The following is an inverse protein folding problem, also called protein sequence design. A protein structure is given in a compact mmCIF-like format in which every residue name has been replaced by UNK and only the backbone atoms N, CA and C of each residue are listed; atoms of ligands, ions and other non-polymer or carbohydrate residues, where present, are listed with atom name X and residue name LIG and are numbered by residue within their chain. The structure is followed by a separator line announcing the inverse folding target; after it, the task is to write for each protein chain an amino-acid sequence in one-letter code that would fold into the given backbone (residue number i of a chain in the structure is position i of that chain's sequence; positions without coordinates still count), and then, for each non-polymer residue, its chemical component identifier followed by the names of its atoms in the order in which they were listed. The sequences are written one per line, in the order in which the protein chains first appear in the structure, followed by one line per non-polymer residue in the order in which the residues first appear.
data_IF_710298876092
#
_entry.id   IF_710298876092
#
_cell.length_a   1.000
_cell.length_b   1.000
_cell.length_c   1.000
_cell.angle_alpha   90.00
_cell.angle_beta   90.00
_cell.angle_gamma   90.00
#
_symmetry.space_group_name_H-M   'P 1'
#
loop_
_entity.id
_entity.type
_entity.pdbx_description
1 polymer ?
#
# COMPACT_ATOMS: atom_id res chain seq x y z
N UNK A 1 -6.20 8.39 -9.74
CA UNK A 1 -6.22 7.67 -8.48
C UNK A 1 -5.09 7.73 -7.75
N UNK A 2 -5.60 7.72 -6.56
CA UNK A 2 -4.46 7.49 -5.69
C UNK A 2 -3.82 6.11 -5.59
N UNK A 3 -2.26 6.23 -4.56
CA UNK A 3 -1.75 4.71 -5.10
C UNK A 3 -2.46 3.89 -3.94
N UNK A 4 -3.06 4.10 -2.76
CA UNK A 4 -4.15 3.04 -2.35
C UNK A 4 -5.06 2.23 -3.30
N UNK A 5 -5.79 3.10 -4.34
CA UNK A 5 -6.45 2.84 -5.06
C UNK A 5 -5.93 1.89 -6.06
N UNK A 6 -4.83 2.40 -6.59
CA UNK A 6 -4.39 1.62 -7.12
C UNK A 6 -3.80 -0.15 -6.90
N UNK A 7 -3.19 0.37 -5.54
CA UNK A 7 -2.55 -1.03 -4.95
C UNK A 7 -3.61 -1.75 -4.79
N UNK A 8 -5.00 -1.31 -4.21
CA UNK A 8 -6.65 -1.78 -4.13
C UNK A 8 -6.85 -3.07 -4.92
N UNK A 9 -6.62 -2.16 -6.43
CA UNK A 9 -7.46 -2.83 -7.82
C UNK A 9 -6.18 -4.15 -8.09
N UNK A 10 -4.70 -3.91 -7.91
CA UNK A 10 -3.73 -4.46 -8.56
C UNK A 10 -3.63 -5.98 -7.73
N UNK A 11 -4.16 -5.78 -6.38
CA UNK A 11 -4.25 -6.85 -5.68
C UNK A 11 -5.79 -7.69 -4.90
N UNK A 12 -6.52 -6.93 -5.85
CA UNK A 12 -7.83 -7.74 -6.18
C UNK A 12 -7.93 -8.57 -7.60
N UNK A 13 -8.04 -9.71 -7.86
CA UNK A 13 -9.16 -10.22 -8.96
C UNK A 13 -9.76 -9.85 -9.97
N UNK A 14 -9.87 -9.31 -11.03
CA UNK A 14 -10.73 -8.96 -11.74
C UNK A 14 -12.07 -9.64 -12.19
N UNK A 15 -12.17 -10.90 -11.80
CA UNK A 15 -12.75 -11.92 -12.37
C UNK A 15 -13.93 -12.50 -11.32
N UNK A 16 -13.29 -12.81 -9.84
CA UNK A 16 -13.70 -13.21 -8.81
C UNK A 16 -14.03 -12.09 -8.19
N UNK A 17 -13.18 -10.93 -8.03
CA UNK A 17 -13.18 -9.82 -7.22
C UNK A 17 -13.02 -10.10 -5.91
N UNK A 18 -11.88 -11.42 -5.35
CA UNK A 18 -11.68 -11.71 -4.41
C UNK A 18 -10.08 -11.11 -4.12
N UNK A 19 -9.56 -11.11 -2.94
CA UNK A 19 -8.45 -10.39 -2.61
C UNK A 19 -7.36 -11.25 -2.80
N UNK A 20 -6.24 -10.71 -3.55
CA UNK A 20 -4.66 -12.07 -3.95
C UNK A 20 -4.11 -12.19 -2.42
N UNK A 21 -4.16 -11.24 -1.42
CA UNK A 21 -3.63 -10.98 -0.11
C UNK A 21 -4.55 -11.48 0.74
N UNK A 22 -4.37 -11.69 2.06
CA UNK A 22 -4.40 -11.88 3.29
C UNK A 22 -5.23 -10.38 4.12
N UNK A 23 -6.35 -10.57 4.79
CA UNK A 23 -6.97 -9.76 4.84
C UNK A 23 -6.21 -8.38 5.88
N UNK A 24 -5.25 -8.85 6.53
CA UNK A 24 -4.14 -8.40 7.32
C UNK A 24 -3.22 -7.92 6.74
N UNK A 25 -2.56 -8.40 5.40
CA UNK A 25 -1.59 -7.62 4.80
C UNK A 25 -1.58 -6.77 3.95
N UNK A 26 -3.09 -6.97 3.25
CA UNK A 26 -4.10 -6.02 2.61
C UNK A 26 -3.93 -4.34 3.03
N UNK A 27 -4.63 -4.76 4.36
CA UNK A 27 -4.90 -3.14 5.41
C UNK A 27 -3.85 -2.52 5.80
N UNK A 28 -2.58 -3.44 6.01
CA UNK A 28 -1.03 -3.14 6.14
C UNK A 28 -0.50 -2.47 4.91
N UNK A 29 -0.80 -2.88 4.10
CA UNK A 29 -0.53 -2.28 2.37
C UNK A 29 -1.44 -1.33 2.30
N UNK A 30 -2.75 -0.83 2.01
CA UNK A 30 -3.29 0.08 1.92
C UNK A 30 -2.98 1.08 2.95
N UNK A 31 -2.24 1.12 4.36
CA UNK A 31 -2.24 2.36 5.32
C UNK A 31 -1.03 2.39 4.57
N UNK A 32 0.13 1.72 4.78
CA UNK A 32 1.19 2.17 3.37
C UNK A 32 1.34 2.69 2.58
N UNK A 33 0.19 2.45 2.01
CA UNK A 33 -0.47 3.37 0.23
C UNK A 33 -0.98 5.05 0.81
N UNK A 34 -1.75 5.26 2.03
CA UNK A 34 -1.49 6.27 2.19
C UNK A 34 -0.55 7.39 2.77
N UNK A 35 0.47 6.49 3.75
CA UNK A 35 1.50 6.91 3.88
C UNK A 35 2.25 7.62 2.90
N UNK A 36 2.19 7.19 2.10
CA UNK A 36 3.70 7.20 0.86
C UNK A 36 2.84 8.30 -0.01
N UNK A 37 1.42 8.31 0.07
CA UNK A 37 0.76 9.55 -1.04
C UNK A 37 1.39 10.99 -0.34
N UNK A 38 0.62 10.51 1.04
CA UNK A 38 0.79 12.09 1.80
C UNK A 38 2.86 12.47 2.37
N UNK A 39 3.37 11.29 1.80
CA UNK A 39 4.69 11.63 1.54
C UNK A 39 5.04 12.34 0.16
N UNK A 40 4.65 12.03 -0.38
CA UNK A 40 4.85 12.98 -2.02
C UNK A 40 4.19 13.44 -2.30
N UNK A 41 3.26 14.21 -1.54
CA UNK A 41 2.74 14.90 -1.05
C UNK A 41 3.44 16.50 -0.42
N UNK A 42 4.24 15.66 0.26
CA UNK A 42 4.56 16.77 1.36
C UNK A 42 4.32 17.11 2.21
N UNK A 43 3.07 17.00 2.35
CA UNK A 43 2.18 16.69 4.00
C UNK A 43 2.81 15.98 5.40
N UNK A 44 3.62 14.42 4.70
CA UNK A 44 3.96 13.98 6.09
C UNK A 44 5.25 13.49 6.14
N UNK A 45 6.46 13.42 6.70
CA UNK A 45 8.16 13.01 6.96
C UNK A 45 8.46 11.98 7.88
N UNK A 46 9.28 11.73 7.63
CA UNK A 46 9.79 11.19 8.84
C UNK A 46 11.13 11.86 9.15
N UNK A 47 11.24 12.24 11.32
CA UNK A 47 11.64 13.36 11.33
C UNK A 47 13.39 12.98 11.34
N UNK A 48 13.91 13.81 11.82
CA UNK A 48 15.58 13.54 11.32
C UNK A 48 16.10 13.74 12.83
N UNK A 49 17.49 14.45 12.00
CA UNK A 49 18.34 14.46 13.60
C UNK A 49 17.91 15.98 13.93
N UNK A 50 17.87 16.66 15.03
CA UNK A 50 17.93 18.19 15.45
C UNK A 50 16.47 18.75 15.57
N UNK A 51 15.44 17.48 15.19
CA UNK A 51 14.03 17.96 15.26
C UNK A 51 13.01 17.71 16.52
N UNK A 52 12.56 18.46 17.39
CA UNK A 52 11.61 18.60 17.99
C UNK A 52 10.96 17.07 18.31
N UNK A 53 10.83 16.42 17.08
CA UNK A 53 9.82 15.01 17.17
C UNK A 53 11.25 13.77 16.88
N UNK A 54 10.70 12.55 17.72
CA UNK A 54 12.07 11.93 17.74
C UNK A 54 12.23 11.71 16.41
N UNK A 55 13.70 11.50 16.50
CA UNK A 55 13.80 10.47 15.26
C UNK A 55 13.68 9.41 14.47
N UNK A 56 13.28 9.30 13.23
CA UNK A 56 12.43 8.06 12.97
C UNK A 56 11.24 8.27 12.92
N UNK A 57 10.23 9.04 13.82
CA UNK A 57 8.98 9.20 13.93
C UNK A 57 8.08 9.59 12.53
N UNK A 58 6.64 9.44 12.42
CA UNK A 58 6.35 10.17 11.34
C UNK A 58 6.08 11.52 11.57
N UNK A 59 6.09 12.75 11.35
CA UNK A 59 5.88 13.94 11.54
C UNK A 59 4.66 14.47 10.30
N UNK A 60 3.70 15.11 10.92
CA UNK A 60 2.89 16.20 9.48
C UNK A 60 3.76 17.14 9.79
N UNK A 61 4.45 17.60 8.48
CA UNK A 61 5.09 19.07 8.06
C UNK A 61 3.55 19.91 7.11
N UNK A 62 2.63 19.90 6.58
CA UNK A 62 1.32 20.37 6.18
C UNK A 62 0.01 19.75 6.52
N UNK A 63 -0.69 20.14 7.54
CA UNK A 63 -1.79 19.75 8.46
C UNK A 63 -2.91 20.07 6.94
N UNK A 64 -2.62 21.08 6.37
CA UNK A 64 -3.75 21.59 5.82
C UNK A 64 -4.96 20.81 5.03
N UNK A 65 -5.98 20.91 4.82
CA UNK A 65 -6.74 19.90 4.04
C UNK A 65 -6.22 20.23 2.48
N UNK A 66 -6.24 18.44 2.19
CA UNK A 66 -5.79 17.66 0.89
C UNK A 66 -6.58 18.19 0.01
N UNK A 67 -7.55 17.69 -0.31
CA UNK A 67 -9.05 17.88 -0.89
C UNK A 67 -9.39 16.53 -1.65
N UNK A 68 -8.99 15.42 -0.54
CA UNK A 68 -9.48 14.43 -0.81
C UNK A 68 -9.77 13.68 0.25
N UNK A 69 -10.52 13.02 0.78
CA UNK A 69 -11.24 12.76 2.20
C UNK A 69 -10.62 11.46 2.81
N UNK A 70 -10.47 10.60 1.95
CA UNK A 70 -9.50 9.63 2.11
C UNK A 70 -7.98 9.85 2.99
N UNK A 71 -7.20 11.08 2.32
CA UNK A 71 -5.78 11.20 2.80
C UNK A 71 -6.28 12.32 3.84
N UNK A 72 -7.22 13.51 3.74
CA UNK A 72 -7.64 14.55 5.08
C UNK A 72 -7.75 13.42 6.40
N UNK A 73 -8.68 12.01 5.73
CA UNK A 73 -8.72 11.13 7.49
C UNK A 73 -7.74 10.58 7.79
N UNK A 74 -6.80 10.25 6.76
CA UNK A 74 -5.71 9.63 7.09
C UNK A 74 -4.37 10.79 7.51
N UNK A 75 -4.09 12.12 7.70
CA UNK A 75 -3.73 13.02 8.29
C UNK A 75 -4.24 13.31 9.55
N UNK A 76 -5.92 13.50 9.47
CA UNK A 76 -6.30 13.28 10.87
C UNK A 76 -5.45 12.47 12.23
N UNK A 77 -5.81 11.18 11.38
CA UNK A 77 -5.85 10.25 12.45
C UNK A 77 -4.09 10.27 13.01
N UNK A 78 -2.87 10.74 12.03
CA UNK A 78 -1.64 11.05 12.34
C UNK A 78 -1.55 12.58 13.03
N UNK A 79 -2.83 12.85 13.45
CA UNK A 79 -2.21 14.02 14.05
C UNK A 79 -1.59 14.22 15.98
N UNK A 80 -0.73 13.56 15.76
CA UNK A 80 -0.15 13.72 17.11
C UNK A 80 1.60 14.81 17.27
N UNK A 81 1.63 15.57 18.20
CA UNK A 81 2.15 16.62 17.97
C UNK A 81 3.65 15.91 18.50
N UNK A 82 4.19 14.81 19.10
CA UNK A 82 5.40 13.87 19.22
C UNK A 82 6.00 12.73 18.20
N UNK A 83 4.43 13.28 17.14
CA UNK A 83 4.69 11.74 16.02
C UNK A 83 4.61 10.66 16.39
N UNK A 84 4.81 9.91 15.64
CA UNK A 84 4.45 8.26 15.74
C UNK A 84 5.52 7.08 14.70
N UNK A 85 5.85 6.15 15.60
CA UNK A 85 6.43 5.08 15.01
C UNK A 85 5.71 4.79 13.67
N UNK A 86 6.58 4.57 12.71
CA UNK A 86 5.87 4.24 11.25
C UNK A 86 4.95 2.96 11.67
N UNK A 87 5.32 1.76 12.82
CA UNK A 87 4.10 0.65 12.83
C UNK A 87 2.94 1.00 13.12
N UNK A 88 3.09 2.13 14.33
CA UNK A 88 1.72 2.38 14.91
C UNK A 88 0.79 3.33 14.10
N UNK A 89 1.05 3.80 13.26
CA UNK A 89 1.13 4.81 12.17
C UNK A 89 0.35 4.30 10.88
N UNK A 90 0.90 2.92 10.90
CA UNK A 90 -0.06 1.92 9.65
C UNK A 90 -0.92 1.22 10.53
N UNK A 91 -0.73 0.72 11.68
CA UNK A 91 -1.74 -0.07 12.34
C UNK A 91 -2.78 1.54 12.56
N UNK A 92 -3.07 2.66 13.00
CA UNK A 92 -4.04 3.66 13.10
C UNK A 92 -4.34 3.21 11.97
N UNK A 93 -3.81 3.54 10.48
CA UNK A 93 -4.85 3.81 9.28
C UNK A 93 -5.07 3.17 8.74
N UNK A 94 -5.42 1.92 9.30
CA UNK A 94 -5.91 0.55 8.63
C UNK A 94 -7.62 0.52 8.90
N UNK A 95 -8.14 1.47 9.88
CA UNK A 95 -9.49 1.48 10.17
C UNK A 95 -10.47 1.17 8.99
N UNK A 96 -11.10 0.80 8.71
CA UNK A 96 -12.35 1.27 7.84
C UNK A 96 -11.49 1.68 6.52
N UNK A 97 -10.47 1.77 6.07
CA UNK A 97 -10.00 2.42 5.11
C UNK A 97 -10.08 1.52 3.84
N UNK A 98 -9.86 -0.20 3.89
CA UNK A 98 -10.41 -0.70 2.55
C UNK A 98 -11.80 -1.01 2.47
N UNK A 99 -12.87 -0.60 3.01
CA UNK A 99 -14.32 -0.70 2.47
C UNK A 99 -14.33 0.34 2.07
N UNK A 100 -13.69 2.01 2.42
CA UNK A 100 -13.83 3.75 2.07
C UNK A 100 -13.20 3.06 0.81
N UNK A 101 -12.07 2.18 0.60
CA UNK A 101 -11.60 2.67 -0.95
C UNK A 101 -12.39 1.80 -2.25
N UNK A 102 -12.97 0.58 -1.33
CA UNK A 102 -13.76 -0.24 -2.16
C UNK A 102 -15.01 0.62 -2.42
N UNK A 103 -15.70 1.26 -2.05
CA UNK A 103 -16.49 2.11 -2.24
C UNK A 103 -16.75 3.10 -2.88
N UNK A 104 -15.48 4.46 -2.93
CA UNK A 104 -14.99 5.27 -3.78
C UNK A 104 -15.07 4.37 -4.90
N UNK A 105 -14.15 3.45 -5.66
CA UNK A 105 -14.05 2.45 -6.45
C UNK A 105 -15.14 1.87 -7.47
N UNK A 106 -16.38 1.58 -6.36
CA UNK A 106 -17.63 1.59 -6.56
C UNK A 106 -18.39 2.65 -7.36
N UNK A 107 -17.93 4.00 -6.68
CA UNK A 107 -18.80 4.89 -6.87
C UNK A 107 -18.59 5.22 -8.42
N UNK A 108 -17.29 5.20 -8.43
CA UNK A 108 -16.82 5.50 -9.81
C UNK A 108 -16.74 4.66 -11.09
N UNK A 109 -17.15 3.34 -10.85
CA UNK A 109 -18.02 2.78 -11.46
C UNK A 109 -16.76 1.41 -12.38
N UNK A 110 -15.98 1.50 -11.24
CA UNK A 110 -14.50 0.79 -11.66
C UNK A 110 -14.22 -0.50 -11.24
N UNK A 111 -15.20 -0.85 -9.97
CA UNK A 111 -15.59 -2.50 -9.51
C UNK A 111 -16.94 -2.26 -9.32
N UNK A 112 -17.57 -3.34 -9.52
CA UNK A 112 -18.97 -3.47 -8.74
C UNK A 112 -18.88 -4.27 -7.29
N UNK A 113 -19.61 -3.96 -6.50
CA UNK A 113 -19.74 -4.85 -5.05
C UNK A 113 -20.80 -6.14 -5.15
N UNK A 114 -20.62 -7.35 -5.20
CA UNK A 114 -21.84 -8.57 -5.23
C UNK A 114 -20.94 -9.09 -3.80
N UNK A 115 -22.57 -9.34 -2.88
CA UNK A 115 -22.77 -10.00 -2.18
C UNK A 115 -22.98 -11.54 -2.36
N UNK A 116 -22.16 -12.17 -1.40
CA UNK A 116 -22.46 -13.73 -1.42
C UNK A 116 -22.31 -14.33 -0.09
N UNK A 117 -22.08 -15.79 0.28
CA UNK A 117 -21.97 -16.67 1.50
C UNK A 117 -20.84 -17.18 0.98
N UNK A 118 -20.44 -17.30 1.89
CA UNK A 118 -19.42 -18.95 1.74
C UNK A 118 -19.96 -19.95 2.79
N UNK A 119 -20.09 -21.23 2.21
CA UNK A 119 -20.56 -22.44 2.38
C UNK A 119 -22.01 -21.80 3.22
N UNK A 120 -23.36 -21.09 2.17
CA UNK A 120 -24.48 -20.71 2.43
C UNK A 120 -24.74 -19.85 3.82
N UNK A 121 -23.26 -19.88 4.81
CA UNK A 121 -23.95 -19.05 5.93
C UNK A 121 -22.79 -17.93 6.47
N UNK A 122 -22.19 -17.70 5.78
CA UNK A 122 -21.01 -16.59 6.19
C UNK A 122 -20.88 -15.39 4.90
N UNK A 123 -21.61 -14.51 5.17
CA UNK A 123 -21.19 -13.05 4.02
C UNK A 123 -20.30 -12.71 3.91
N UNK A 124 -20.15 -12.85 2.58
CA UNK A 124 -19.04 -12.63 1.74
C UNK A 124 -18.79 -11.72 0.77
N UNK A 125 -18.59 -10.03 0.82
CA UNK A 125 -18.49 -8.74 -0.51
C UNK A 125 -17.38 -9.52 -1.45
N UNK A 126 -17.71 -9.47 -2.51
CA UNK A 126 -16.66 -9.43 -3.54
C UNK A 126 -16.39 -8.11 -4.43
N UNK A 127 -15.23 -8.09 -5.18
CA UNK A 127 -15.63 -6.52 -6.02
C UNK A 127 -15.11 -6.48 -7.14
N UNK A 128 -15.70 -7.77 -8.36
CA UNK A 128 -15.35 -8.18 -9.65
C UNK A 128 -15.09 -6.56 -10.52
N UNK A 129 -14.59 -6.53 -11.37
CA UNK A 129 -13.66 -5.41 -12.08
C UNK A 129 -15.56 -5.16 -12.94
N UNK A 130 -15.18 -3.68 -13.47
CA UNK A 130 -16.12 -3.57 -14.28
C UNK A 130 -15.56 -2.52 -15.45
N UNK A 131 -14.58 -1.98 -15.37
CA UNK A 131 -13.44 -1.29 -16.11
C UNK A 131 -12.16 -1.90 -15.28
N UNK A 132 -11.18 -2.65 -16.04
CA UNK A 132 -9.64 -2.71 -15.92
C UNK A 132 -8.54 -1.87 -16.33
N UNK A 133 -9.44 -1.13 -17.09
CA UNK A 133 -8.34 -0.18 -18.57
C UNK A 133 -7.16 0.40 -17.41
N UNK A 134 -7.76 1.01 -16.47
CA UNK A 134 -6.49 1.99 -15.66
C UNK A 134 -5.56 0.69 -14.87
N UNK A 135 -6.37 -0.09 -14.36
CA UNK A 135 -5.56 -1.04 -13.17
C UNK A 135 -4.60 -1.93 -14.47
N UNK A 136 -4.94 -2.59 -15.60
CA UNK A 136 -4.00 -2.89 -16.90
C UNK A 136 -2.73 -2.12 -17.43
N UNK A 137 -3.09 -0.50 -17.60
CA UNK A 137 -2.26 0.16 -17.81
C UNK A 137 -1.10 0.19 -16.79
N UNK A 138 -1.56 0.58 -15.14
CA UNK A 138 -0.18 0.43 -13.98
C UNK A 138 0.05 -1.13 -14.04
N UNK A 139 -0.69 -2.26 -14.08
CA UNK A 139 -0.09 -3.23 -14.31
C UNK A 139 0.89 -3.13 -15.40
N UNK A 140 1.24 -2.78 -16.47
CA UNK A 140 2.02 -2.52 -17.91
C UNK A 140 3.33 -1.99 -16.78
N UNK A 141 2.84 -0.75 -16.51
CA UNK A 141 3.96 0.12 -16.15
C UNK A 141 4.27 -0.32 -15.22
N UNK A 142 4.34 -1.22 -14.27
CA UNK A 142 5.11 -2.08 -12.88
C UNK A 142 5.86 -3.11 -13.92
N UNK A 143 5.28 -4.32 -14.94
CA UNK A 143 6.24 -4.97 -15.37
C UNK A 143 6.87 -4.23 -16.40
N UNK A 144 7.14 -3.25 -16.84
CA UNK A 144 8.43 -2.67 -17.92
C UNK A 144 9.21 -2.10 -16.82
N UNK A 145 8.78 -1.53 -15.74
CA UNK A 145 9.61 -1.15 -14.43
C UNK A 145 10.89 -2.31 -14.02
N UNK A 146 10.19 -3.20 -13.78
CA UNK A 146 10.62 -4.57 -13.15
C UNK A 146 11.45 -5.08 -14.42
N UNK A 147 11.27 -5.16 -15.36
CA UNK A 147 11.66 -6.12 -16.58
C UNK A 147 13.07 -5.01 -17.28
N UNK A 148 12.80 -3.94 -17.27
CA UNK A 148 13.93 -3.00 -17.55
C UNK A 148 14.98 -2.42 -17.02
N UNK A 149 15.78 -3.25 -16.00
CA UNK A 149 16.52 -2.44 -14.99
C UNK A 149 17.49 -1.08 -15.41
N UNK A 150 17.74 -0.29 -14.54
CA UNK A 150 18.23 0.55 -15.04
C UNK A 150 17.51 2.04 -15.88
N UNK A 151 15.92 1.42 -16.10
CA UNK A 151 15.16 2.55 -16.36
C UNK A 151 14.83 3.79 -15.07
N UNK A 152 14.70 4.94 -15.69
CA UNK A 152 13.90 5.87 -14.83
C UNK A 152 12.90 5.88 -14.16
N UNK A 153 12.39 5.53 -12.94
CA UNK A 153 11.26 4.97 -12.29
C UNK A 153 10.17 5.59 -12.23
N UNK A 154 9.62 6.23 -12.27
CA UNK A 154 8.31 7.56 -11.86
C UNK A 154 8.44 7.20 -9.88
N UNK A 155 8.59 7.98 -9.23
CA UNK A 155 8.08 8.19 -7.92
C UNK A 155 7.12 7.26 -7.26
N UNK A 156 5.83 7.96 -7.79
CA UNK A 156 4.79 6.47 -7.61
C UNK A 156 4.37 5.66 -7.96
N UNK A 157 5.41 5.30 -9.18
CA UNK A 157 5.31 3.68 -9.66
C UNK A 157 6.37 2.97 -8.61
N UNK A 158 7.54 3.54 -8.26
CA UNK A 158 8.46 2.82 -7.42
C UNK A 158 7.56 3.06 -6.08
N UNK A 159 6.97 3.58 -5.31
CA UNK A 159 6.00 3.43 -4.10
C UNK A 159 4.95 1.96 -4.40
N UNK A 160 4.50 2.01 -5.52
CA UNK A 160 3.57 1.10 -5.79
C UNK A 160 4.43 -0.50 -5.64
N UNK A 161 5.48 -0.33 -6.30
CA UNK A 161 6.69 -1.54 -6.47
C UNK A 161 7.15 -1.99 -4.97
N UNK A 162 7.51 -0.84 -4.37
CA UNK A 162 7.89 -1.20 -3.02
C UNK A 162 6.95 -1.31 -1.89
N UNK A 163 5.57 -1.27 -1.87
CA UNK A 163 4.06 -1.61 -0.73
C UNK A 163 4.02 -3.04 -1.74
N UNK A 164 4.32 -3.42 -2.54
CA UNK A 164 3.97 -4.83 -3.68
C UNK A 164 5.23 -5.87 -3.11
N UNK A 165 6.48 -5.12 -2.45
CA UNK A 165 7.57 -6.04 -2.33
C UNK A 165 7.67 -6.45 -0.65
N UNK A 166 6.83 -5.53 0.13
CA UNK A 166 6.79 -5.02 1.77
C UNK A 166 5.52 -6.38 1.81
N UNK A 167 4.79 -6.76 0.83
CA UNK A 167 3.63 -7.66 1.21
C UNK A 167 3.91 -8.77 0.56
N UNK A 168 5.25 -9.16 -0.04
CA UNK A 168 5.39 -10.38 -1.21
C UNK A 168 4.13 -10.73 -2.01
N UNK A 169 3.54 -9.68 -2.84
CA UNK A 169 2.63 -9.86 -3.73
C UNK A 169 3.09 -9.25 -4.92
N UNK A 170 4.52 -8.82 -5.73
CA UNK A 170 5.05 -8.06 -6.41
C UNK A 170 4.92 -9.17 -7.94
N UNK A 171 5.21 -10.76 -7.44
CA UNK A 171 4.99 -11.87 -8.49
C UNK A 171 3.36 -12.03 -8.57
N UNK A 172 2.44 -11.29 -8.06
CA UNK A 172 1.09 -11.49 -8.32
C UNK A 172 1.23 -10.44 -9.64
N UNK A 173 1.68 -9.32 -9.45
CA UNK A 173 1.35 -8.15 -10.83
C UNK A 173 2.53 -8.85 -11.80
N UNK A 174 3.61 -9.36 -11.06
CA UNK A 174 4.15 -9.51 -12.30
C UNK A 174 4.10 -11.24 -12.69
N UNK A 175 4.12 -11.51 -13.70
CA UNK A 175 3.65 -13.04 -13.62
C UNK A 175 5.26 -13.77 -14.45
N UNK A 176 5.64 -14.73 -13.65
CA UNK A 176 6.94 -15.08 -13.84
C UNK A 176 6.44 -16.06 -15.13
N UNK A 177 5.67 -16.50 -15.26
CA UNK A 177 5.19 -17.30 -16.46
C UNK A 177 5.20 -16.43 -18.34
N UNK A 178 4.42 -14.79 -17.43
CA UNK A 178 4.97 -13.93 -18.75
C UNK A 178 5.88 -13.21 -18.82
N UNK A 179 7.03 -12.77 -18.36
CA UNK A 179 8.01 -12.31 -17.88
C UNK A 179 9.38 -13.28 -18.07
N UNK A 180 9.49 -14.18 -18.30
CA UNK A 180 10.53 -15.04 -18.59
C UNK A 180 12.07 -14.41 -17.33
N UNK A 181 11.28 -13.97 -16.47
CA UNK A 181 11.58 -13.80 -14.84
C UNK A 181 11.48 -14.84 -14.24
N UNK A 182 12.37 -15.35 -12.97
CA UNK A 182 11.99 -16.31 -12.06
C UNK A 182 11.50 -15.77 -11.10
N UNK A 183 10.58 -16.24 -9.99
CA UNK A 183 9.95 -15.34 -8.90
C UNK A 183 11.22 -14.89 -8.10
N UNK A 184 12.43 -15.37 -7.94
CA UNK A 184 13.59 -14.89 -7.10
C UNK A 184 14.17 -13.67 -7.73
N UNK A 185 14.31 -13.39 -9.05
CA UNK A 185 14.52 -12.46 -9.90
C UNK A 185 13.78 -10.86 -9.45
N UNK A 186 12.24 -11.67 -9.79
CA UNK A 186 11.46 -10.72 -9.78
C UNK A 186 11.22 -9.87 -8.47
N UNK A 187 11.31 -10.32 -7.45
CA UNK A 187 11.43 -10.02 -5.89
C UNK A 187 12.74 -9.03 -5.75
N UNK A 188 13.87 -9.75 -6.68
CA UNK A 188 14.95 -8.73 -6.59
C UNK A 188 14.82 -7.57 -7.35
N UNK A 189 14.42 -7.63 -8.18
CA UNK A 189 14.51 -6.23 -8.97
C UNK A 189 13.09 -5.46 -8.28
N UNK A 190 12.26 -6.14 -7.14
CA UNK A 190 11.94 -5.20 -6.79
C UNK A 190 12.02 -4.74 -5.21
N UNK A 191 12.89 -5.24 -4.57
CA UNK A 191 14.14 -4.57 -3.62
C UNK A 191 15.10 -3.70 -4.16
N UNK A 192 15.23 -3.65 -5.70
CA UNK A 192 16.37 -2.91 -6.19
C UNK A 192 15.85 -1.61 -6.86
N UNK A 193 14.28 -1.83 -7.48
CA UNK A 193 13.49 -0.33 -7.44
C UNK A 193 12.85 -0.08 -6.24
N UNK A 194 13.05 -0.29 -5.08
CA UNK A 194 12.23 0.26 -3.62
C UNK A 194 13.68 0.85 -2.77
N UNK A 195 15.31 0.30 -3.00
CA UNK A 195 15.90 0.97 -2.72
C UNK A 195 16.52 1.88 -4.00
N UNK A 196 16.10 2.02 -4.89
CA UNK A 196 16.77 2.98 -6.33
C UNK A 196 16.53 4.46 -5.44
N UNK A 197 17.42 5.11 -7.01
CA UNK A 197 17.54 6.87 -6.86
C UNK A 197 16.26 7.35 -7.37
N UNK A 198 15.04 7.05 -7.64
CA UNK A 198 13.81 7.22 -8.18
C UNK A 198 13.28 8.43 -7.40
N UNK A 199 13.26 8.62 -5.83
CA UNK A 199 12.77 9.18 -5.20
C UNK A 199 13.93 10.30 -4.34
N UNK A 200 12.96 11.57 -3.99
CA UNK A 200 13.60 12.82 -3.35
C UNK A 200 14.42 11.76 -1.99
N UNK A 201 15.34 12.55 -0.85
CA UNK A 201 15.77 11.58 0.12
C UNK A 201 14.41 11.24 0.85
N UNK A 202 13.82 12.09 1.20
CA UNK A 202 12.84 12.74 2.08
C UNK A 202 11.59 11.22 1.72
N UNK A 203 11.42 11.32 0.50
CA UNK A 203 10.50 10.18 0.31
C UNK A 203 11.27 8.98 0.30
N UNK A 204 12.09 8.71 -0.44
CA UNK A 204 13.08 7.41 0.42
C UNK A 204 13.06 6.47 1.99
N UNK A 205 12.86 8.01 2.61
CA UNK A 205 12.87 7.99 3.95
C UNK A 205 11.63 6.93 4.64
N UNK A 206 10.35 8.00 3.94
CA UNK A 206 8.90 7.42 4.04
C UNK A 206 8.52 5.94 3.23
N UNK A 207 9.24 5.67 2.36
CA UNK A 207 9.06 4.42 1.63
C UNK A 207 10.03 3.35 3.01
N UNK A 208 11.15 3.23 3.20
CA UNK A 208 11.89 2.64 4.41
C UNK A 208 10.89 2.56 5.55
N UNK A 209 10.48 3.73 5.68
CA UNK A 209 9.47 3.70 7.19
C UNK A 209 7.80 3.15 6.91
N UNK A 210 7.64 3.25 5.75
CA UNK A 210 6.22 2.59 5.11
C UNK A 210 6.31 1.21 5.15
N UNK A 211 7.84 0.62 4.78
CA UNK A 211 7.98 -1.01 4.39
C UNK A 211 7.97 -1.55 6.28
N UNK A 212 9.37 -1.12 6.37
CA UNK A 212 9.34 -1.19 8.11
C UNK A 212 7.95 -1.39 9.05
N UNK A 213 7.54 -0.37 8.65
CA UNK A 213 6.20 -0.63 9.85
C UNK A 213 4.80 -1.75 9.19
N UNK A 214 5.04 -1.79 7.93
CA UNK A 214 3.92 -2.78 6.89
C UNK A 214 4.86 -4.74 7.99
N UNK A 215 6.08 -4.52 7.84
CA UNK A 215 6.15 -5.43 8.00
C UNK A 215 6.60 -6.34 9.26
N UNK A 216 6.63 -4.66 10.59
CA UNK A 216 6.53 -4.59 11.95
C UNK A 216 5.32 -4.81 12.28
N UNK A 217 4.26 -4.05 11.87
CA UNK A 217 2.58 -4.83 11.64
C UNK A 217 2.29 -6.11 11.67
N UNK A 218 2.54 -6.57 10.45
CA UNK A 218 2.48 -7.83 9.94
C UNK A 218 3.00 -8.81 11.13
N UNK A 219 4.34 -8.91 11.67
CA UNK A 219 5.21 -9.65 13.08
C UNK A 219 4.24 -9.22 14.21
N UNK A 220 4.21 -8.13 14.36
CA UNK A 220 3.59 -8.50 16.33
C UNK A 220 1.53 -8.15 15.95
N UNK A 221 1.40 -9.16 14.95
CA UNK A 221 -0.01 -9.28 14.85
C UNK A 221 -0.04 -10.60 14.70
N UNK A 222 0.70 -11.81 14.58
CA UNK A 222 1.16 -13.09 15.31
C UNK A 222 1.36 -13.04 16.13
N UNK A 223 1.82 -12.90 17.35
CA UNK A 223 2.50 -12.75 18.23
C UNK A 223 1.20 -12.13 19.52
N UNK A 224 0.08 -11.98 19.26
CA UNK A 224 -0.84 -11.57 19.90
C UNK A 224 -2.16 -12.79 20.03
N UNK A 225 -2.24 -13.58 18.90
CA UNK A 225 -2.91 -14.77 18.38
C UNK A 225 -2.31 -16.13 19.03
N UNK A 226 -1.42 -16.47 19.42
CA UNK A 226 -0.84 -17.34 20.28
C UNK A 226 -0.79 -17.31 22.10
N UNK A 227 -1.32 -16.25 22.23
CA UNK A 227 -1.75 -15.88 23.64
C UNK A 227 -2.88 -16.59 24.32
N UNK A 228 -3.76 -16.07 23.25
CA UNK A 228 -5.67 -16.75 23.54
C UNK A 228 -5.86 -17.96 23.87
N UNK A 229 -5.03 -18.95 23.84
CA UNK A 229 -5.63 -20.15 23.76
C UNK A 229 -4.20 -21.25 24.92
N UNK A 230 -4.57 -20.36 25.81
CA UNK A 230 -3.95 -21.55 27.28
C UNK A 230 -4.94 -21.38 28.55
#
# INVERSE_FOLDING_TARGET
MLIVEDLLLLLTDDESGAPAADSTKLSYALAGAILLELSLSGRVDVAGEGEAVKKGHIVIRDGSPTGDSVLDEGLSRLNDPEGKKPRDVIRHLTSGLRDEVYGRLVARGIVRREEGRVLGLFPRSRWPAVDATHEEATRRDIVNAVLQPGTQVEPRLGALVSLLAAVDKLTVVVVPEQSDLGKKEIRQRGKEISAGSWAPEAVKKAVEAAQAGVSAAMIGGTAGATMASS
#
